data_IF_340373075249
#
_entry.id   IF_340373075249
#
_cell.length_a   1.000
_cell.length_b   1.000
_cell.length_c   1.000
_cell.angle_alpha   90.00
_cell.angle_beta   90.00
_cell.angle_gamma   90.00
#
_symmetry.space_group_name_H-M   'P 1'
#
loop_
_entity.id
_entity.type
_entity.pdbx_description
1 polymer ?
#
# COMPACT_ATOMS: atom_id res chain seq x y z
N UNK A 1 -45.41 52.23 17.91
CA UNK A 1 -45.56 50.89 17.62
C UNK A 1 -44.67 50.38 16.39
N UNK A 2 -43.69 49.48 16.93
CA UNK A 2 -43.32 48.13 15.74
C UNK A 2 -42.23 47.79 16.66
N UNK A 3 -42.84 46.54 17.04
CA UNK A 3 -41.60 45.95 18.05
C UNK A 3 -40.66 45.44 17.33
N UNK A 4 -39.36 45.22 18.97
CA UNK A 4 -38.12 44.64 17.90
C UNK A 4 -38.68 42.81 18.21
N UNK A 5 -38.20 42.72 17.18
CA UNK A 5 -38.13 41.07 17.22
C UNK A 5 -36.53 40.70 16.83
N UNK A 6 -36.20 40.12 18.54
CA UNK A 6 -34.31 39.63 19.30
C UNK A 6 -34.95 38.30 18.14
N UNK A 7 -33.95 38.27 17.28
CA UNK A 7 -33.51 36.84 16.49
C UNK A 7 -32.66 36.50 17.76
N UNK A 8 -33.21 35.15 18.62
CA UNK A 8 -32.09 34.33 19.30
C UNK A 8 -32.09 33.18 18.41
N UNK A 9 -30.64 33.62 18.04
CA UNK A 9 -30.09 32.15 17.09
C UNK A 9 -29.89 31.14 17.93
N UNK A 10 -30.63 30.09 18.46
CA UNK A 10 -30.42 29.21 19.19
C UNK A 10 -28.87 28.38 18.43
N UNK A 11 -27.88 28.50 18.90
CA UNK A 11 -26.36 27.98 18.60
C UNK A 11 -27.17 26.23 18.74
N UNK A 12 -27.10 25.60 17.82
CA UNK A 12 -27.54 24.14 18.45
C UNK A 12 -25.63 23.98 18.41
N UNK A 13 -25.47 23.80 19.65
CA UNK A 13 -24.53 22.55 20.20
C UNK A 13 -24.31 21.38 19.68
N UNK A 14 -23.09 22.07 18.80
CA UNK A 14 -22.70 19.87 18.60
C UNK A 14 -22.65 19.22 19.61
N UNK A 15 -23.14 18.02 19.33
CA UNK A 15 -23.03 17.34 20.87
C UNK A 15 -21.51 16.95 20.81
N UNK A 16 -21.33 16.75 22.08
CA UNK A 16 -20.03 16.62 22.80
C UNK A 16 -19.55 15.12 22.55
N UNK A 17 -18.48 15.30 21.91
CA UNK A 17 -17.51 13.95 21.04
C UNK A 17 -18.08 12.79 21.95
N UNK A 18 -18.53 11.38 22.38
CA UNK A 18 -18.82 10.48 22.82
C UNK A 18 -17.50 9.70 23.29
N UNK A 19 -17.85 9.53 24.72
CA UNK A 19 -16.55 9.32 24.73
C UNK A 19 -15.53 7.47 24.11
N UNK A 20 -15.03 7.49 23.74
CA UNK A 20 -14.35 6.57 23.21
C UNK A 20 -14.17 5.34 24.12
N UNK A 21 -15.21 4.16 24.69
CA UNK A 21 -15.10 2.84 25.19
C UNK A 21 -13.53 2.07 24.71
N UNK A 22 -12.62 2.11 25.32
CA UNK A 22 -11.58 1.03 24.77
C UNK A 22 -11.67 -0.49 25.51
N UNK A 23 -11.80 -1.31 24.68
CA UNK A 23 -11.63 -2.67 24.52
C UNK A 23 -10.16 -3.21 25.15
N UNK A 24 -9.35 -3.77 26.22
CA UNK A 24 -8.11 -4.40 26.27
C UNK A 24 -8.95 -5.81 25.75
N UNK A 25 -7.84 -6.22 24.73
CA UNK A 25 -7.90 -8.14 24.55
C UNK A 25 -6.62 -8.27 24.91
N UNK A 26 -6.75 -9.10 26.07
CA UNK A 26 -5.79 -10.02 26.65
C UNK A 26 -5.32 -10.85 26.03
N UNK A 27 -3.96 -11.38 24.89
CA UNK A 27 -3.73 -11.97 24.21
C UNK A 27 -2.03 -12.02 24.38
N UNK A 28 -0.86 -12.71 23.73
CA UNK A 28 0.26 -12.95 23.40
C UNK A 28 0.41 -12.37 22.13
N UNK A 29 1.33 -11.18 21.82
CA UNK A 29 1.82 -11.00 20.64
C UNK A 29 3.17 -11.46 20.08
N UNK A 30 3.20 -11.83 19.32
CA UNK A 30 4.43 -12.56 18.56
C UNK A 30 5.42 -11.83 17.20
N UNK A 31 6.35 -11.83 17.49
CA UNK A 31 7.24 -11.29 16.02
C UNK A 31 6.96 -12.10 15.31
N UNK A 32 6.70 -11.51 14.01
CA UNK A 32 6.15 -12.16 12.59
C UNK A 32 7.59 -12.93 11.91
N UNK A 33 7.59 -13.78 12.26
CA UNK A 33 8.98 -14.55 11.45
C UNK A 33 9.22 -14.43 10.23
N UNK A 34 9.89 -14.20 9.36
CA UNK A 34 10.51 -14.44 8.49
C UNK A 34 11.03 -13.06 8.23
N UNK A 35 11.13 -12.29 6.99
CA UNK A 35 11.80 -11.11 6.34
C UNK A 35 11.15 -10.77 5.23
N UNK A 36 11.61 -9.60 4.72
CA UNK A 36 11.52 -9.12 3.38
C UNK A 36 12.55 -9.62 2.81
N UNK A 37 11.75 -9.78 1.11
CA UNK A 37 13.34 -10.20 0.11
C UNK A 37 13.75 -8.77 -0.04
N UNK A 38 15.16 -8.95 -1.37
CA UNK A 38 16.00 -7.88 -1.41
C UNK A 38 15.51 -7.48 -3.11
N UNK A 39 14.34 -7.69 -3.49
CA UNK A 39 13.60 -6.74 -4.50
C UNK A 39 14.17 -5.70 -4.20
N UNK A 40 14.59 -4.53 -5.26
CA UNK A 40 14.58 -3.29 -5.26
C UNK A 40 12.92 -2.82 -5.81
N UNK A 41 12.34 -1.87 -4.94
CA UNK A 41 10.98 -1.54 -5.26
C UNK A 41 11.28 0.34 -5.67
N UNK A 42 10.90 0.67 -6.55
CA UNK A 42 11.15 1.84 -7.09
C UNK A 42 9.30 2.84 -6.49
N UNK A 43 9.64 3.41 -5.59
CA UNK A 43 7.96 3.91 -4.67
C UNK A 43 8.32 5.56 -4.89
N UNK A 44 7.62 5.87 -5.52
CA UNK A 44 6.85 6.80 -6.13
C UNK A 44 5.89 7.25 -5.67
N UNK A 45 5.68 8.29 -4.35
CA UNK A 45 4.43 8.96 -3.73
C UNK A 45 4.63 9.84 -2.93
N UNK A 46 5.77 11.06 -3.36
CA UNK A 46 6.28 12.50 -2.94
C UNK A 46 6.30 13.50 -4.00
N UNK A 47 5.47 13.89 -4.09
CA UNK A 47 4.75 14.63 -3.26
C UNK A 47 3.88 13.42 -3.91
N UNK A 48 2.68 13.53 -3.06
CA UNK A 48 1.21 12.54 -2.98
C UNK A 48 0.15 13.77 -4.15
N UNK A 49 0.07 14.56 -3.65
CA UNK A 49 -0.91 16.04 -4.37
C UNK A 49 0.26 16.62 -5.01
N UNK A 50 -0.26 16.46 -6.57
CA UNK A 50 1.04 17.22 -7.70
C UNK A 50 0.62 18.41 -8.20
N UNK A 51 0.79 19.73 -7.61
CA UNK A 51 0.29 20.51 -8.55
C UNK A 51 0.87 21.64 -9.44
N UNK A 52 2.70 21.10 -9.83
CA UNK A 52 2.96 21.43 -10.59
C UNK A 52 3.83 20.31 -11.29
N UNK A 53 4.16 20.59 -13.03
CA UNK A 53 5.34 19.76 -13.29
C UNK A 53 6.34 19.39 -13.29
N UNK A 54 7.35 17.88 -12.79
CA UNK A 54 8.42 18.10 -12.61
C UNK A 54 8.69 16.29 -12.74
N UNK A 55 9.81 16.24 -11.76
CA UNK A 55 10.18 14.73 -11.50
C UNK A 55 9.65 14.32 -9.96
N UNK A 56 8.95 13.03 -10.06
CA UNK A 56 8.50 12.83 -9.50
C UNK A 56 9.00 11.84 -8.39
N UNK A 57 10.13 10.97 -8.88
CA UNK A 57 11.35 9.90 -8.37
C UNK A 57 12.03 9.67 -10.02
N UNK A 58 13.59 10.19 -10.17
CA UNK A 58 14.06 9.83 -10.77
C UNK A 58 15.36 8.91 -10.07
N UNK A 59 15.70 7.78 -10.50
CA UNK A 59 16.97 7.25 -10.76
C UNK A 59 18.48 7.03 -11.70
N UNK A 60 18.44 8.13 -12.30
CA UNK A 60 19.17 8.12 -13.38
C UNK A 60 20.48 8.58 -12.80
N UNK A 61 21.49 8.94 -13.23
CA UNK A 61 22.26 9.44 -12.82
C UNK A 61 22.52 10.93 -13.09
N UNK A 62 23.06 11.62 -12.24
CA UNK A 62 22.93 13.13 -11.65
C UNK A 62 24.09 13.74 -12.91
N UNK A 63 24.48 13.43 -13.43
CA UNK A 63 25.72 13.56 -14.19
C UNK A 63 25.00 14.33 -15.47
N UNK A 64 25.31 15.50 -15.78
CA UNK A 64 24.62 16.20 -17.28
C UNK A 64 22.91 16.30 -17.12
N UNK A 65 22.63 16.30 -15.68
CA UNK A 65 21.44 17.38 -15.57
C UNK A 65 21.33 18.36 -14.92
N UNK A 66 20.21 19.18 -15.55
CA UNK A 66 19.90 20.72 -15.50
C UNK A 66 20.07 21.03 -13.36
N UNK A 67 19.52 19.97 -13.05
CA UNK A 67 19.58 19.60 -11.54
C UNK A 67 19.56 18.31 -10.83
N UNK A 68 20.67 18.04 -10.99
CA UNK A 68 21.42 17.04 -10.08
C UNK A 68 20.74 16.03 -9.13
N UNK A 69 20.23 17.41 -8.04
CA UNK A 69 19.74 17.22 -6.87
C UNK A 69 18.48 15.70 -7.13
N UNK A 70 18.18 16.17 -8.52
CA UNK A 70 16.21 15.46 -8.54
C UNK A 70 16.91 13.87 -9.19
N UNK A 71 17.92 13.75 -9.03
CA UNK A 71 18.36 11.96 -9.51
C UNK A 71 18.99 11.20 -8.66
N UNK A 72 18.93 10.10 -7.96
CA UNK A 72 19.13 9.21 -7.10
C UNK A 72 20.30 8.14 -7.54
N UNK A 73 20.77 8.00 -9.03
CA UNK A 73 21.66 7.28 -9.53
C UNK A 73 21.69 5.93 -9.18
N UNK A 74 21.18 5.14 -9.35
CA UNK A 74 20.42 4.04 -9.04
C UNK A 74 19.67 3.13 -9.76
N UNK A 75 20.63 2.11 -11.07
CA UNK A 75 20.31 0.96 -11.44
C UNK A 75 19.33 0.02 -11.01
N UNK A 76 18.65 -0.52 -12.14
CA UNK A 76 17.54 -1.51 -11.78
C UNK A 76 18.55 -2.78 -13.17
N UNK A 77 18.08 -3.83 -12.57
CA UNK A 77 18.68 -5.37 -13.10
C UNK A 77 18.20 -6.73 -12.33
N UNK A 78 17.53 -7.36 -13.12
CA UNK A 78 16.63 -8.45 -12.69
C UNK A 78 15.39 -8.20 -11.83
N UNK A 79 14.80 -9.12 -10.84
CA UNK A 79 13.77 -8.74 -10.59
C UNK A 79 13.65 -7.31 -9.49
N UNK A 80 12.09 -6.18 -10.53
CA UNK A 80 12.26 -5.01 -9.53
C UNK A 80 10.66 -4.76 -9.89
N UNK A 81 10.22 -3.98 -8.58
CA UNK A 81 9.10 -3.56 -8.72
C UNK A 81 9.03 -1.54 -8.87
N UNK A 82 8.09 -1.54 -9.03
CA UNK A 82 7.45 -0.07 -9.37
C UNK A 82 6.07 0.27 -8.83
N UNK A 83 6.18 1.30 -7.22
CA UNK A 83 5.03 1.54 -7.30
C UNK A 83 5.04 3.47 -7.10
N UNK A 84 3.61 3.48 -7.60
CA UNK A 84 2.96 4.59 -8.03
C UNK A 84 1.96 5.35 -7.29
N UNK A 85 1.89 6.25 -6.62
CA UNK A 85 0.48 6.68 -6.11
C UNK A 85 0.68 8.25 -6.04
N UNK A 86 -0.03 8.95 -7.01
CA UNK A 86 -0.51 10.47 -6.70
C UNK A 86 -1.40 10.91 -7.45
N UNK A 87 -1.95 12.36 -6.86
CA UNK A 87 -3.40 12.90 -6.88
C UNK A 87 -3.24 14.34 -7.85
N UNK A 88 -3.95 14.35 -9.30
CA UNK A 88 -3.95 15.77 -9.85
C UNK A 88 -5.36 16.68 -8.74
N UNK A 89 -5.24 17.62 -8.72
CA UNK A 89 -6.42 18.30 -8.15
C UNK A 89 -6.07 19.80 -9.09
N UNK A 90 -6.99 20.49 -9.79
CA UNK A 90 -7.01 21.35 -10.29
C UNK A 90 -6.15 22.64 -9.32
N UNK A 91 -5.84 23.49 -9.50
CA UNK A 91 -5.12 24.81 -9.21
C UNK A 91 -5.99 25.87 -8.83
N UNK A 92 -7.69 26.14 -9.74
CA UNK A 92 -8.47 26.46 -9.75
C UNK A 92 -9.41 26.19 -10.71
N UNK A 93 -10.54 26.53 -10.54
CA UNK A 93 -11.57 26.22 -11.32
C UNK A 93 -11.37 26.05 -13.09
N UNK A 94 -10.38 27.28 -13.15
CA UNK A 94 -10.51 27.99 -14.68
C UNK A 94 -9.14 26.86 -15.39
N UNK A 95 -8.30 26.66 -14.45
CA UNK A 95 -7.15 25.57 -14.64
C UNK A 95 -7.83 23.74 -14.36
N UNK A 96 -8.43 23.87 -15.54
CA UNK A 96 -9.14 21.67 -15.45
C UNK A 96 -7.87 21.11 -16.04
N UNK A 97 -7.25 21.34 -16.78
CA UNK A 97 -5.79 20.79 -17.51
C UNK A 97 -5.55 19.26 -17.13
N UNK A 98 -5.26 18.02 -17.70
CA UNK A 98 -5.54 16.53 -17.60
C UNK A 98 -3.82 16.65 -16.77
N UNK A 99 -3.59 16.24 -15.83
CA UNK A 99 -1.91 16.02 -15.36
C UNK A 99 -1.78 14.41 -16.13
N UNK A 100 -0.40 14.16 -16.62
CA UNK A 100 -0.29 12.74 -17.05
C UNK A 100 0.90 12.53 -15.99
N UNK A 101 1.02 11.17 -15.54
CA UNK A 101 1.68 10.35 -15.08
C UNK A 101 2.93 9.56 -16.15
N UNK A 102 3.97 9.92 -16.28
CA UNK A 102 4.87 9.36 -17.08
C UNK A 102 5.92 8.13 -16.27
N UNK A 103 6.42 7.25 -16.54
CA UNK A 103 7.26 6.21 -16.15
C UNK A 103 8.12 6.17 -17.32
N UNK A 104 9.22 6.67 -17.34
CA UNK A 104 10.18 6.02 -18.47
C UNK A 104 11.57 5.35 -17.64
N UNK A 105 11.49 4.04 -18.74
CA UNK A 105 12.84 3.70 -18.56
C UNK A 105 14.07 3.68 -19.81
N UNK A 106 15.27 4.03 -19.34
CA UNK A 106 16.61 4.28 -19.91
C UNK A 106 17.96 2.56 -20.11
N UNK A 107 17.62 2.53 -21.00
CA UNK A 107 18.67 1.43 -21.40
C UNK A 107 20.08 2.46 -21.79
N UNK A 108 21.41 2.31 -20.80
CA UNK A 108 22.16 2.65 -20.54
C UNK A 108 23.48 1.90 -21.61
N UNK A 109 23.14 1.33 -21.61
CA UNK A 109 24.45 -0.26 -22.32
C UNK A 109 24.22 0.25 -23.59
N UNK A 110 25.10 -0.86 -24.09
CA UNK A 110 25.68 -1.11 -25.85
C UNK A 110 24.52 -1.95 -26.72
N UNK A 111 23.88 -2.64 -25.79
CA UNK A 111 22.99 -4.09 -26.47
C UNK A 111 21.35 -3.11 -26.06
N UNK A 112 20.51 -3.99 -26.50
CA UNK A 112 19.34 -3.39 -26.39
C UNK A 112 18.42 -4.39 -24.92
N UNK A 113 17.97 -4.38 -24.27
CA UNK A 113 17.38 -4.69 -22.42
C UNK A 113 16.16 -4.44 -23.09
N UNK A 114 15.61 -6.23 -22.51
CA UNK A 114 14.02 -6.81 -22.67
C UNK A 114 13.97 -6.36 -20.99
N UNK A 115 12.92 -5.51 -20.74
CA UNK A 115 11.66 -5.62 -19.63
C UNK A 115 10.72 -6.83 -19.72
N UNK A 116 10.23 -7.70 -19.12
CA UNK A 116 9.44 -8.34 -18.81
C UNK A 116 8.39 -7.51 -17.79
N UNK A 117 7.13 -7.65 -18.51
CA UNK A 117 6.37 -6.82 -17.49
C UNK A 117 5.15 -8.17 -16.92
N UNK A 118 5.26 -8.51 -16.04
CA UNK A 118 5.16 -10.15 -15.22
C UNK A 118 3.98 -9.51 -15.00
N UNK A 119 3.17 -9.06 -14.15
CA UNK A 119 2.27 -8.47 -13.14
C UNK A 119 2.26 -6.48 -12.83
N UNK A 120 0.83 -5.70 -14.00
CA UNK A 120 0.71 -4.82 -14.07
C UNK A 120 -0.87 -4.05 -13.99
N UNK A 121 -0.88 -3.14 -12.74
CA UNK A 121 -2.36 -2.46 -12.85
C UNK A 121 -2.11 -1.18 -12.97
N UNK A 122 -3.13 -0.04 -13.34
CA UNK A 122 -3.04 1.53 -13.29
C UNK A 122 -4.60 1.49 -12.97
N UNK A 123 -4.67 2.14 -11.72
CA UNK A 123 -6.48 3.16 -12.09
C UNK A 123 -6.64 4.02 -11.41
N UNK A 124 -7.63 4.99 -11.93
CA UNK A 124 -8.04 6.37 -11.36
C UNK A 124 -9.06 6.10 -10.70
N UNK A 125 -8.66 7.14 -9.51
CA UNK A 125 -9.98 7.00 -8.30
C UNK A 125 -10.99 6.98 -8.77
N UNK A 126 -11.43 7.96 -10.30
CA UNK A 126 -12.57 8.12 -10.68
C UNK A 126 -12.72 8.00 -12.36
N UNK A 127 -13.16 6.95 -13.03
CA UNK A 127 -13.97 6.26 -12.58
C UNK A 127 -14.11 4.94 -12.47
N UNK A 128 -12.54 4.48 -12.31
CA UNK A 128 -12.34 2.99 -12.64
C UNK A 128 -12.61 2.68 -10.99
N UNK A 129 -12.28 3.75 -9.65
CA UNK A 129 -12.23 2.73 -8.58
C UNK A 129 -12.47 3.70 -7.46
N UNK A 130 -13.72 4.33 -7.84
CA UNK A 130 -14.22 5.64 -6.33
C UNK A 130 -14.37 4.83 -5.26
N UNK A 131 -13.99 5.58 -4.38
CA UNK A 131 -14.44 5.37 -2.74
C UNK A 131 -15.67 5.57 -2.81
N UNK A 132 -15.66 4.21 -2.48
CA UNK A 132 -17.45 4.22 -2.03
C UNK A 132 -17.49 2.99 -0.60
N UNK A 133 -19.05 3.58 0.07
CA UNK A 133 -18.76 2.47 1.53
C UNK A 133 -19.33 1.42 1.19
N UNK A 134 -18.30 0.07 1.73
CA UNK A 134 -18.35 -0.91 1.96
C UNK A 134 -18.60 -1.51 3.28
N UNK A 135 -19.31 -2.89 3.18
CA UNK A 135 -19.14 -3.80 4.75
C UNK A 135 -17.75 -3.85 5.39
N UNK A 136 -17.53 -4.18 6.59
CA UNK A 136 -16.46 -4.45 6.76
C UNK A 136 -16.04 -5.74 6.04
N UNK A 137 -16.55 -6.75 5.38
CA UNK A 137 -16.31 -8.01 5.26
C UNK A 137 -17.17 -8.29 3.33
N UNK A 138 -16.42 -8.46 2.64
CA UNK A 138 -17.56 -8.56 1.53
C UNK A 138 -16.73 -9.87 0.83
N UNK A 139 -17.44 -10.82 0.24
CA UNK A 139 -16.40 -12.07 -1.14
C UNK A 139 -16.34 -11.44 -2.23
N UNK A 140 -15.09 -11.87 -2.78
CA UNK A 140 -14.46 -11.08 -3.60
C UNK A 140 -13.92 -11.63 -4.33
N UNK A 141 -14.41 -12.53 -4.58
CA UNK A 141 -13.69 -13.94 -5.29
C UNK A 141 -14.18 -13.90 -6.78
N UNK A 142 -15.23 -12.97 -7.38
CA UNK A 142 -14.97 -12.35 -8.79
C UNK A 142 -13.80 -11.15 -8.96
N UNK A 143 -13.23 -10.27 -8.25
CA UNK A 143 -12.31 -9.74 -7.69
C UNK A 143 -12.94 -8.37 -8.62
N UNK A 144 -14.36 -8.16 -8.41
CA UNK A 144 -14.78 -7.06 -8.75
C UNK A 144 -15.11 -6.22 -7.53
N UNK A 145 -14.88 -6.60 -6.43
CA UNK A 145 -14.92 -5.71 -4.78
C UNK A 145 -13.65 -5.00 -4.94
N UNK A 146 -13.96 -3.32 -4.82
CA UNK A 146 -12.79 -2.65 -4.32
C UNK A 146 -13.38 -0.85 -3.73
N UNK A 147 -12.87 -0.40 -3.19
CA UNK A 147 -13.03 0.95 -2.94
C UNK A 147 -11.48 1.96 -2.89
N UNK A 148 -11.45 2.55 -3.88
CA UNK A 148 -10.05 3.41 -4.36
C UNK A 148 -9.49 2.59 -5.05
N UNK A 149 -8.09 3.44 -5.89
CA UNK A 149 -7.56 2.59 -6.93
C UNK A 149 -6.42 1.93 -6.11
N UNK A 150 -6.16 1.91 -5.19
CA UNK A 150 -5.10 1.27 -4.67
C UNK A 150 -5.45 -0.24 -4.02
N UNK A 151 -7.00 -0.04 -3.63
CA UNK A 151 -7.28 -1.48 -3.39
C UNK A 151 -7.34 -2.54 -4.29
N UNK A 152 -8.04 -1.68 -5.65
CA UNK A 152 -7.99 -2.69 -6.68
C UNK A 152 -6.95 -2.63 -7.59
N UNK A 153 -6.07 -2.16 -7.42
CA UNK A 153 -4.33 -2.56 -8.11
C UNK A 153 -3.82 -3.16 -7.25
N UNK A 154 -4.55 -3.62 -5.95
CA UNK A 154 -3.40 -4.73 -4.87
C UNK A 154 -4.60 -6.36 -5.21
N UNK A 155 -5.96 -5.67 -5.40
CA UNK A 155 -6.31 -7.02 -5.68
C UNK A 155 -6.31 -7.98 -7.19
N UNK A 156 -5.71 -7.20 -8.21
CA UNK A 156 -5.24 -7.41 -9.51
C UNK A 156 -4.43 -8.27 -9.45
N UNK A 157 -3.05 -7.02 -8.74
CA UNK A 157 -1.76 -7.77 -8.86
C UNK A 157 -1.86 -9.08 -7.78
N UNK A 158 -2.33 -9.26 -6.35
CA UNK A 158 -2.82 -10.61 -6.33
C UNK A 158 -3.14 -11.81 -6.77
N UNK A 159 -3.50 -11.03 -7.88
CA UNK A 159 -4.08 -12.26 -8.52
C UNK A 159 -3.36 -12.72 -9.10
N UNK A 160 -2.14 -12.53 -9.66
CA UNK A 160 -1.33 -12.72 -10.71
C UNK A 160 -1.90 -11.90 -12.09
N UNK A 161 -2.76 -10.54 -12.27
CA UNK A 161 -2.77 -10.05 -13.12
C UNK A 161 -1.93 -9.04 -13.86
N UNK A 162 -1.97 -9.05 -15.62
CA UNK A 162 -1.32 -7.84 -15.75
C UNK A 162 -2.46 -6.71 -16.79
N UNK A 163 -3.19 -6.29 -16.46
CA UNK A 163 -4.42 -5.45 -16.77
C UNK A 163 -4.08 -5.47 -18.58
N UNK A 164 -4.97 -5.34 -19.54
CA UNK A 164 -5.41 -4.86 -20.41
C UNK A 164 -4.52 -3.91 -21.27
N UNK A 165 -3.90 -3.50 -21.97
CA UNK A 165 -2.96 -2.18 -21.99
C UNK A 165 -1.70 -2.21 -22.04
N UNK A 166 -1.03 -2.78 -20.68
CA UNK A 166 0.13 -3.20 -20.33
C UNK A 166 0.77 -4.54 -21.53
N UNK A 167 1.86 -4.08 -22.28
CA UNK A 167 2.73 -5.21 -22.85
C UNK A 167 2.97 -6.45 -22.19
N UNK A 168 3.28 -7.34 -22.84
CA UNK A 168 4.34 -8.75 -22.05
C UNK A 168 5.86 -8.07 -21.93
N UNK A 169 6.16 -7.32 -22.92
CA UNK A 169 7.27 -6.99 -22.80
C UNK A 169 7.57 -5.77 -23.29
N UNK A 170 8.80 -4.99 -23.12
CA UNK A 170 9.01 -3.57 -23.45
C UNK A 170 10.65 -3.75 -23.85
N UNK A 171 10.85 -4.09 -25.48
CA UNK A 171 12.43 -4.05 -25.64
C UNK A 171 13.34 -2.02 -25.57
N UNK A 172 14.28 -2.19 -25.21
CA UNK A 172 14.53 -1.22 -25.08
C UNK A 172 16.33 -0.82 -25.93
N UNK A 173 15.97 -0.37 -27.08
CA UNK A 173 17.58 -0.07 -27.95
C UNK A 173 18.76 0.08 -27.04
N UNK A 174 19.39 0.02 -27.39
CA UNK A 174 21.17 0.11 -26.63
C UNK A 174 21.12 2.07 -26.54
N UNK A 175 21.57 2.92 -25.41
CA UNK A 175 21.17 4.41 -24.95
C UNK A 175 20.22 4.71 -25.41
N UNK A 176 18.83 4.28 -25.89
CA UNK A 176 17.59 4.68 -26.14
C UNK A 176 16.89 4.61 -24.95
N UNK A 177 15.75 5.22 -24.67
CA UNK A 177 14.74 5.33 -23.24
C UNK A 177 13.19 5.09 -24.21
N UNK A 178 12.55 4.45 -23.28
CA UNK A 178 11.27 3.74 -23.81
C UNK A 178 9.94 4.29 -22.89
N UNK A 179 8.74 4.69 -22.66
CA UNK A 179 7.63 4.74 -22.01
C UNK A 179 7.44 3.48 -21.51
N UNK A 180 7.39 2.93 -20.33
CA UNK A 180 6.25 2.22 -19.30
C UNK A 180 5.11 2.50 -19.16
N UNK A 181 5.18 3.69 -18.87
CA UNK A 181 3.71 4.24 -18.34
C UNK A 181 3.53 5.57 -19.30
N UNK A 182 2.59 6.12 -19.66
CA UNK A 182 2.37 7.54 -20.02
C UNK A 182 1.06 7.66 -19.84
N UNK A 183 0.11 7.74 -18.82
CA UNK A 183 -1.31 7.42 -18.40
C UNK A 183 -2.02 9.40 -17.88
N UNK A 184 -3.45 9.52 -18.39
CA UNK A 184 -3.71 10.49 -17.68
C UNK A 184 -4.46 10.25 -16.48
N UNK A 185 -4.47 11.68 -16.03
CA UNK A 185 -4.95 11.83 -14.38
C UNK A 185 -5.92 12.72 -14.50
N UNK A 186 -7.14 12.35 -15.51
CA UNK A 186 -8.16 13.61 -15.58
C UNK A 186 -8.74 14.35 -14.54
N UNK A 187 -9.48 15.57 -14.42
CA UNK A 187 -10.02 15.83 -13.51
C UNK A 187 -11.09 16.50 -14.00
N UNK A 188 -11.53 17.62 -14.56
CA UNK A 188 -11.96 18.10 -15.64
C UNK A 188 -13.76 18.18 -15.29
N UNK A 189 -14.22 16.32 -15.45
CA UNK A 189 -15.62 16.24 -15.28
C UNK A 189 -15.90 15.91 -14.06
N UNK A 190 -14.79 16.50 -12.84
CA UNK A 190 -14.86 16.05 -11.50
C UNK A 190 -15.36 16.92 -10.69
N UNK A 191 -16.21 16.68 -9.60
CA UNK A 191 -16.71 17.87 -8.58
C UNK A 191 -16.57 16.78 -7.30
N UNK A 192 -15.59 17.38 -6.55
CA UNK A 192 -14.65 18.71 -6.68
C UNK A 192 -13.70 18.13 -8.01
N UNK A 193 -12.90 19.04 -8.58
CA UNK A 193 -12.18 18.30 -9.81
C UNK A 193 -10.53 17.84 -9.18
N UNK A 194 -11.01 16.58 -8.66
CA UNK A 194 -9.99 15.78 -7.82
C UNK A 194 -9.95 14.30 -8.45
N UNK A 195 -8.58 14.30 -8.81
CA UNK A 195 -8.44 12.57 -9.30
C UNK A 195 -7.23 11.55 -8.89
N UNK A 196 -7.10 10.86 -8.25
CA UNK A 196 -6.06 9.78 -7.59
C UNK A 196 -5.44 8.75 -9.08
N UNK A 197 -4.38 8.47 -9.04
CA UNK A 197 -3.78 7.40 -9.64
C UNK A 197 -3.23 6.54 -9.25
N UNK A 198 -2.92 5.19 -9.17
CA UNK A 198 -2.15 4.00 -7.72
C UNK A 198 -1.81 3.30 -9.24
N UNK A 199 -0.47 2.85 -9.07
CA UNK A 199 0.04 1.80 -10.17
C UNK A 199 1.01 1.04 -9.46
N UNK A 200 0.88 -0.28 -9.39
CA UNK A 200 1.97 -1.32 -8.84
C UNK A 200 1.95 -2.58 -10.72
N UNK A 201 3.76 -2.54 -10.66
CA UNK A 201 3.61 -3.37 -11.65
C UNK A 201 5.01 -4.16 -11.03
N UNK A 202 4.93 -5.60 -11.72
CA UNK A 202 6.41 -6.48 -11.29
C UNK A 202 6.86 -7.16 -12.09
N UNK A 203 8.59 -6.65 -12.27
CA UNK A 203 8.79 -6.35 -13.59
C UNK A 203 10.57 -7.40 -13.25
N UNK A 204 11.21 -7.65 -14.46
CA UNK A 204 12.39 -8.62 -14.84
C UNK A 204 13.12 -7.67 -15.84
N UNK A 205 13.93 -7.37 -15.69
CA UNK A 205 15.13 -6.97 -17.04
C UNK A 205 16.44 -7.67 -17.00
N UNK A 206 16.69 -8.04 -18.13
CA UNK A 206 17.40 -8.53 -18.26
C UNK A 206 19.07 -7.75 -19.05
N UNK A 207 19.08 -6.78 -18.46
CA UNK A 207 19.97 -5.56 -18.54
C UNK A 207 19.80 -4.97 -17.44
N UNK A 208 21.02 -3.77 -17.18
CA UNK A 208 20.71 -2.42 -16.34
C UNK A 208 19.66 -1.33 -17.09
N UNK A 209 18.96 -1.33 -16.68
CA UNK A 209 18.19 0.18 -16.63
C UNK A 209 17.84 1.21 -15.68
N UNK A 210 17.75 2.42 -15.92
CA UNK A 210 17.49 3.34 -15.21
C UNK A 210 15.82 3.91 -15.41
N UNK A 211 15.34 4.34 -14.14
CA UNK A 211 13.53 4.74 -13.92
C UNK A 211 13.58 5.81 -13.32
N UNK A 212 12.08 6.66 -14.17
CA UNK A 212 12.14 7.79 -13.51
C UNK A 212 10.59 7.81 -13.74
N UNK A 213 9.70 8.60 -12.52
CA UNK A 213 8.21 9.11 -12.73
C UNK A 213 8.50 10.39 -12.54
N UNK A 214 7.44 10.93 -13.87
CA UNK A 214 7.48 12.08 -14.17
C UNK A 214 6.00 12.93 -13.94
N UNK A 215 5.96 14.13 -13.76
CA UNK A 215 4.21 14.75 -13.74
C UNK A 215 4.19 15.97 -14.49
N UNK A 216 3.41 15.56 -15.81
CA UNK A 216 3.51 16.85 -17.16
C UNK A 216 1.52 17.12 -17.15
N UNK A 217 1.63 18.78 -17.21
CA UNK A 217 -0.08 18.38 -18.27
C UNK A 217 0.06 18.37 -19.21
N UNK A 218 -1.20 18.16 -20.06
CA UNK A 218 -1.39 17.43 -20.97
C UNK A 218 -0.64 18.84 -21.90
N UNK A 219 -0.04 18.68 -22.42
CA UNK A 219 0.23 19.77 -23.80
C UNK A 219 -0.57 19.67 -24.89
N UNK A 220 -0.86 20.60 -25.81
CA UNK A 220 -1.84 21.31 -26.35
C UNK A 220 -1.26 20.83 -27.76
N UNK A 221 -2.19 20.77 -28.46
CA UNK A 221 -1.90 20.10 -30.21
C UNK A 221 -2.08 21.51 -30.67
N UNK A 222 -2.03 21.44 -32.01
CA UNK A 222 -2.08 22.39 -33.08
C UNK A 222 -3.48 23.48 -33.15
N UNK A 223 -4.91 22.35 -32.69
CA UNK A 223 -6.31 22.76 -32.88
C UNK A 223 -6.60 23.16 -31.24
N UNK A 224 -5.80 23.29 -30.14
CA UNK A 224 -6.13 23.70 -29.32
C UNK A 224 -6.52 22.36 -28.23
N UNK A 225 -6.21 21.08 -28.99
CA UNK A 225 -6.78 19.94 -28.01
C UNK A 225 -6.19 19.26 -26.71
N UNK A 226 -6.25 18.85 -25.84
CA UNK A 226 -4.88 18.17 -24.97
C UNK A 226 -4.52 16.80 -25.92
N UNK A 227 -3.40 16.78 -25.70
CA UNK A 227 -2.62 15.55 -26.18
C UNK A 227 -2.01 14.85 -25.06
N UNK A 228 -1.67 13.52 -24.65
CA UNK A 228 -0.37 13.13 -24.48
C UNK A 228 0.94 13.72 -24.66
N UNK A 229 1.72 14.05 -23.64
CA UNK A 229 3.42 14.22 -23.93
C UNK A 229 3.91 13.01 -24.55
N UNK A 230 4.87 13.66 -25.58
CA UNK A 230 5.56 12.74 -26.44
C UNK A 230 6.72 12.19 -25.59
N UNK A 231 7.73 11.40 -25.84
CA UNK A 231 8.40 10.60 -25.40
C UNK A 231 9.95 12.05 -25.34
N UNK A 232 9.93 12.19 -26.41
CA UNK A 232 10.70 13.73 -26.17
C UNK A 232 10.55 15.01 -25.27
N UNK A 233 8.79 15.26 -24.85
CA UNK A 233 9.13 15.74 -23.63
C UNK A 233 9.18 15.49 -22.68
N UNK A 234 9.11 13.94 -22.35
CA UNK A 234 9.30 13.58 -21.24
C UNK A 234 10.65 13.63 -20.94
N UNK A 235 11.77 13.11 -21.84
CA UNK A 235 13.32 13.25 -21.81
C UNK A 235 13.39 14.99 -21.65
N UNK A 236 13.22 15.83 -22.19
CA UNK A 236 13.14 17.23 -21.75
C UNK A 236 12.99 17.72 -20.22
N UNK A 237 12.05 16.93 -19.54
CA UNK A 237 11.74 17.02 -18.87
C UNK A 237 12.99 16.37 -17.44
N UNK A 238 12.95 15.20 -17.83
CA UNK A 238 13.80 14.31 -17.14
C UNK A 238 15.23 15.18 -17.00
N UNK A 239 15.72 15.67 -18.47
CA UNK A 239 17.14 16.68 -18.43
C UNK A 239 17.10 17.80 -17.51
N UNK A 240 16.07 18.46 -18.07
CA UNK A 240 16.30 20.26 -17.38
C UNK A 240 15.23 20.29 -16.11
N UNK A 241 14.24 19.50 -15.85
CA UNK A 241 13.30 19.49 -14.77
C UNK A 241 14.04 19.52 -13.75
N UNK A 242 13.00 20.16 -12.46
CA UNK A 242 13.24 20.45 -10.85
C UNK A 242 12.31 19.04 -10.58
N UNK A 243 12.59 18.92 -9.45
CA UNK A 243 11.35 18.01 -8.44
C UNK A 243 9.79 18.82 -8.41
N UNK A 244 9.01 17.77 -8.79
CA UNK A 244 7.21 18.33 -8.89
C UNK A 244 6.90 18.78 -7.45
N UNK A 245 5.86 19.55 -7.15
CA UNK A 245 5.88 20.18 -5.96
C UNK A 245 4.24 20.54 -5.62
N UNK A 246 3.93 21.17 -4.73
CA UNK A 246 4.60 21.46 -3.68
C UNK A 246 5.22 19.96 -2.87
N UNK A 247 6.32 19.80 -2.12
CA UNK A 247 7.04 18.63 -1.54
C UNK A 247 6.22 18.33 0.02
N UNK A 248 5.98 17.11 0.09
CA UNK A 248 5.44 17.38 1.48
C UNK A 248 5.95 17.40 2.80
N UNK A 249 5.67 17.09 3.67
CA UNK A 249 6.23 17.53 5.09
C UNK A 249 7.23 16.38 5.55
N UNK A 250 8.45 17.00 5.46
CA UNK A 250 9.48 16.18 6.19
C UNK A 250 9.44 15.46 6.77
N UNK A 251 9.70 14.24 7.01
CA UNK A 251 9.83 13.31 7.86
C UNK A 251 11.15 13.60 9.36
N UNK A 252 10.25 13.26 10.38
CA UNK A 252 10.91 13.25 11.50
C UNK A 252 12.47 12.15 11.28
N UNK A 253 13.37 12.48 11.81
CA UNK A 253 14.50 11.39 12.14
C UNK A 253 13.87 10.19 12.85
N UNK A 254 14.96 9.06 12.56
CA UNK A 254 14.10 7.89 13.53
C UNK A 254 14.50 7.72 14.60
N UNK A 255 15.47 8.94 15.02
CA UNK A 255 15.71 8.67 16.67
C UNK A 255 15.10 9.67 17.25
N UNK A 256 14.34 10.49 16.79
CA UNK A 256 13.93 11.30 17.77
C UNK A 256 13.07 10.99 18.82
N UNK A 257 13.15 11.52 20.19
CA UNK A 257 12.02 10.47 21.19
C UNK A 257 11.52 11.92 21.39
N UNK A 258 11.29 12.53 20.87
CA UNK A 258 10.32 14.34 21.59
C UNK A 258 9.37 14.56 19.97
N UNK A 259 8.81 15.22 20.71
CA UNK A 259 7.14 15.88 19.46
C UNK A 259 6.50 14.91 18.26
N UNK A 260 5.86 15.36 18.00
CA UNK A 260 4.94 14.52 16.92
C UNK A 260 5.70 13.75 15.60
N UNK A 261 5.69 12.37 15.38
CA UNK A 261 6.29 11.89 14.77
C UNK A 261 5.98 11.77 13.66
N UNK A 262 6.62 12.07 12.38
CA UNK A 262 6.33 12.22 10.77
C UNK A 262 7.01 11.27 10.25
N UNK A 263 6.13 10.25 9.67
CA UNK A 263 6.73 9.20 9.01
C UNK A 263 7.25 9.85 7.32
N UNK A 264 6.82 11.02 6.71
CA UNK A 264 7.18 11.00 5.62
C UNK A 264 6.34 10.45 4.36
N UNK A 265 6.48 10.62 3.70
CA UNK A 265 5.90 9.83 1.88
C UNK A 265 7.17 9.36 1.57
N UNK A 266 6.79 8.68 0.72
CA UNK A 266 8.21 7.62 0.17
C UNK A 266 8.52 7.91 -1.19
N UNK A 267 9.85 8.21 -1.54
CA UNK A 267 10.58 8.51 -2.76
C UNK A 267 11.91 8.37 -2.72
N UNK A 268 12.03 6.87 -3.27
CA UNK A 268 13.35 6.16 -3.75
C UNK A 268 12.82 4.69 -4.02
N UNK A 269 14.19 4.42 -3.68
CA UNK A 269 13.81 3.21 -4.23
C UNK A 269 14.39 2.37 -2.91
N UNK A 270 12.98 1.62 -2.49
CA UNK A 270 12.97 0.33 -1.33
C UNK A 270 14.02 -1.35 -1.31
N UNK A 271 14.22 -1.85 -0.18
CA UNK A 271 14.52 -3.24 -0.16
C UNK A 271 13.07 -3.95 0.31
N UNK A 272 13.36 -4.53 -0.81
CA UNK A 272 11.88 -5.84 -0.10
C UNK A 272 10.39 -5.41 -1.24
N UNK A 273 10.01 -6.51 -1.45
CA UNK A 273 8.74 -6.80 -2.77
C UNK A 273 7.65 -7.37 -2.15
N UNK A 274 8.03 -8.34 -1.16
CA UNK A 274 7.84 -9.51 -0.25
C UNK A 274 8.10 -9.87 1.31
N UNK A 275 7.05 -10.21 1.77
CA UNK A 275 7.13 -10.62 3.19
C UNK A 275 6.74 -12.37 3.69
N UNK A 276 8.14 -12.94 3.43
CA UNK A 276 7.25 -14.60 2.92
C UNK A 276 7.80 -15.23 4.54
N UNK A 277 6.89 -16.25 5.19
CA UNK A 277 6.67 -16.96 6.68
C UNK A 277 6.02 -17.73 6.57
N UNK A 278 6.39 -19.37 7.43
CA UNK A 278 5.85 -19.96 7.84
C UNK A 278 6.13 -19.50 8.94
N UNK A 279 4.58 -19.42 9.54
CA UNK A 279 4.64 -19.29 11.50
C UNK A 279 4.30 -20.35 12.01
N UNK A 280 5.51 -21.01 13.15
CA UNK A 280 5.63 -22.19 13.49
C UNK A 280 6.08 -21.46 15.00
N UNK A 281 5.64 -22.98 16.21
CA UNK A 281 5.91 -22.52 17.64
C UNK A 281 7.51 -22.02 18.08
N UNK A 282 8.44 -22.02 16.95
CA UNK A 282 9.92 -22.12 17.26
C UNK A 282 10.62 -22.17 15.99
N UNK A 283 11.83 -21.75 15.62
CA UNK A 283 12.60 -22.33 14.67
C UNK A 283 13.13 -23.79 14.23
N UNK A 284 12.39 -24.87 15.19
CA UNK A 284 12.75 -25.85 15.14
C UNK A 284 11.71 -26.52 14.82
N UNK A 285 10.63 -26.14 15.05
CA UNK A 285 9.13 -26.44 15.20
C UNK A 285 8.81 -26.50 13.72
N UNK A 286 8.07 -27.52 13.22
CA UNK A 286 7.20 -28.02 11.94
C UNK A 286 5.88 -27.56 12.00
N UNK A 287 5.16 -26.94 12.78
CA UNK A 287 3.41 -26.37 13.51
C UNK A 287 3.67 -25.47 14.07
N UNK A 288 2.47 -24.81 14.33
CA UNK A 288 2.01 -23.75 14.78
C UNK A 288 0.74 -24.44 15.93
N UNK A 289 0.59 -24.15 16.88
CA UNK A 289 0.32 -25.18 18.47
C UNK A 289 -0.93 -24.02 18.10
N UNK A 290 -1.93 -24.60 18.03
CA UNK A 290 -3.48 -23.90 18.21
C UNK A 290 -3.62 -22.83 19.52
N UNK A 291 -3.75 -21.92 20.11
CA UNK A 291 -3.81 -21.30 21.39
C UNK A 291 -5.31 -22.52 22.70
N UNK A 292 -4.83 -22.27 23.92
CA UNK A 292 -5.63 -22.84 24.67
C UNK A 292 -6.98 -22.13 24.38
N UNK A 293 -8.06 -22.78 24.92
CA UNK A 293 -9.76 -22.39 24.85
C UNK A 293 -10.08 -21.04 25.39
N UNK A 294 -10.38 -20.26 24.83
CA UNK A 294 -10.84 -18.98 25.07
C UNK A 294 -9.38 -17.97 25.03
N UNK A 295 -8.21 -18.48 24.54
CA UNK A 295 -7.02 -17.70 24.04
C UNK A 295 -6.96 -17.57 22.88
N UNK A 296 -5.74 -16.48 22.83
CA UNK A 296 -5.44 -15.88 21.46
C UNK A 296 -4.35 -15.63 21.39
N UNK A 297 -3.49 -15.75 20.20
CA UNK A 297 -2.29 -14.83 19.78
C UNK A 297 -2.21 -13.89 18.23
N UNK A 298 -1.20 -13.04 18.02
CA UNK A 298 -1.78 -12.43 17.05
C UNK A 298 -0.09 -12.18 16.81
N UNK A 299 -0.21 -11.79 15.35
CA UNK A 299 1.43 -11.19 14.67
C UNK A 299 0.80 -9.82 14.19
N UNK A 300 1.78 -9.12 14.08
CA UNK A 300 2.08 -7.51 14.26
C UNK A 300 2.29 -7.68 12.18
N UNK A 301 1.31 -7.17 11.30
CA UNK A 301 1.80 -6.73 9.88
C UNK A 301 1.96 -5.51 9.59
N UNK A 302 3.26 -4.98 9.13
CA UNK A 302 3.29 -3.78 8.62
C UNK A 302 3.83 -2.69 10.40
N UNK A 303 4.26 -3.64 10.74
CA UNK A 303 4.81 -2.47 12.28
C UNK A 303 5.69 -1.77 12.04
N UNK A 304 6.13 -0.58 12.69
CA UNK A 304 6.96 0.23 12.43
C UNK A 304 7.67 1.00 13.71
N UNK A 305 8.20 1.94 13.76
CA UNK A 305 9.28 2.27 14.76
C UNK A 305 8.10 3.53 15.54
N UNK A 306 7.87 3.20 16.76
CA UNK A 306 6.11 3.53 17.48
C UNK A 306 5.14 3.58 16.94
N UNK A 307 4.98 1.76 16.50
CA UNK A 307 3.82 0.99 16.09
C UNK A 307 4.50 -0.48 16.43
N UNK A 308 5.20 -1.13 16.93
CA UNK A 308 6.21 -2.35 17.63
C UNK A 308 5.01 -3.51 18.28
N UNK A 309 3.54 -2.89 18.31
CA UNK A 309 3.20 -3.75 19.41
C UNK A 309 3.63 -4.54 20.61
N UNK A 310 4.49 -3.99 21.09
CA UNK A 310 5.28 -4.61 22.27
C UNK A 310 6.53 -5.70 21.79
N UNK A 311 6.41 -6.06 20.28
CA UNK A 311 7.57 -6.87 20.07
C UNK A 311 8.71 -6.78 19.89
N UNK A 312 9.23 -5.41 19.77
CA UNK A 312 10.66 -4.62 19.52
C UNK A 312 10.20 -4.79 18.00
N UNK A 313 10.00 -5.91 17.03
CA UNK A 313 9.70 -5.38 15.50
C UNK A 313 9.14 -4.00 15.06
N UNK A 314 10.24 -4.32 13.82
CA UNK A 314 9.62 -3.28 12.71
C UNK A 314 10.20 -4.08 11.10
N UNK A 315 8.53 -3.80 10.72
CA UNK A 315 8.73 -4.09 9.27
C UNK A 315 9.15 -3.07 8.01
N UNK A 316 9.08 -2.21 8.80
CA UNK A 316 9.52 -1.15 7.31
C UNK A 316 10.31 -1.42 6.73
N UNK A 317 10.15 -1.33 5.30
CA UNK A 317 11.55 -1.58 4.20
C UNK A 317 12.48 -0.44 4.29
N UNK A 318 13.62 -0.87 4.32
CA UNK A 318 15.05 -0.50 3.97
C UNK A 318 15.10 0.70 2.65
N UNK A 319 15.14 2.02 3.10
CA UNK A 319 15.72 2.48 1.42
C UNK A 319 17.08 2.42 0.81
N UNK A 320 17.16 2.25 0.27
CA UNK A 320 18.22 1.82 -0.56
C UNK A 320 19.45 2.99 -1.25
N UNK A 321 18.52 4.20 -2.01
CA UNK A 321 18.51 5.52 -2.07
C UNK A 321 16.97 6.07 -1.99
N UNK A 322 16.93 7.59 -1.61
CA UNK A 322 15.76 8.39 -1.22
C UNK A 322 16.00 9.64 -1.53
N UNK A 323 14.98 10.65 -1.70
CA UNK A 323 15.41 11.94 -1.47
C UNK A 323 15.39 12.59 0.09
N UNK A 324 16.65 13.75 0.17
CA UNK A 324 16.27 13.72 1.68
C UNK A 324 15.05 14.07 2.69
N UNK A 325 14.09 14.96 2.08
CA UNK A 325 12.89 15.20 2.33
C UNK A 325 12.15 14.17 2.60
N UNK A 326 12.55 13.01 2.48
CA UNK A 326 11.38 11.93 2.25
C UNK A 326 11.42 10.85 3.06
N UNK A 327 10.31 10.05 3.35
CA UNK A 327 10.33 9.25 4.44
C UNK A 327 11.96 7.79 4.31
N UNK A 328 12.10 8.05 5.97
CA UNK A 328 13.45 6.95 5.97
C UNK A 328 13.54 5.79 5.96
N UNK A 329 12.46 4.97 5.74
CA UNK A 329 12.22 3.87 5.72
C UNK A 329 10.86 3.64 4.87
N UNK A 330 10.24 2.78 3.79
CA UNK A 330 8.86 2.62 3.36
C UNK A 330 7.53 2.09 4.18
N UNK A 331 8.13 3.59 4.76
CA UNK A 331 6.91 3.12 6.14
C UNK A 331 5.30 2.72 5.54
N UNK A 332 4.50 2.03 6.16
CA UNK A 332 3.19 1.25 5.50
C UNK A 332 3.48 0.37 4.60
N UNK A 333 4.47 0.31 4.23
CA UNK A 333 5.47 -1.36 2.79
C UNK A 333 4.24 -1.20 2.02
N UNK A 334 3.31 -0.44 1.42
CA UNK A 334 2.76 -0.11 0.22
C UNK A 334 3.32 -1.09 -0.98
N UNK A 335 2.31 -1.65 -1.75
CA UNK A 335 2.40 -3.08 -1.90
C UNK A 335 3.44 -4.54 -1.78
N UNK A 336 4.18 -4.37 -1.04
CA UNK A 336 4.85 -5.40 -0.06
C UNK A 336 3.79 -6.30 -0.12
N UNK A 337 4.04 -7.93 -0.62
CA UNK A 337 2.97 -9.08 -0.49
C UNK A 337 3.68 -9.51 0.55
N UNK A 338 2.74 -10.03 1.83
CA UNK A 338 2.49 -10.55 2.62
C UNK A 338 2.12 -11.97 2.43
N UNK A 339 2.85 -13.28 2.52
CA UNK A 339 2.56 -14.41 2.49
C UNK A 339 2.57 -15.47 3.28
N UNK A 340 2.22 -15.56 3.98
CA UNK A 340 1.85 -16.17 5.40
C UNK A 340 1.42 -17.49 5.42
N UNK A 341 2.07 -18.56 5.79
CA UNK A 341 1.64 -20.56 6.08
C UNK A 341 1.65 -20.62 7.15
N UNK A 342 0.23 -21.36 7.89
CA UNK A 342 0.38 -21.28 9.08
C UNK A 342 -0.27 -23.03 9.31
N UNK A 343 0.65 -23.61 9.40
CA UNK A 343 0.22 -25.64 9.98
C UNK A 343 0.20 -25.44 11.05
N UNK A 344 -1.39 -25.50 11.61
CA UNK A 344 -1.67 -25.47 12.44
C UNK A 344 -1.96 -26.62 13.05
N UNK A 345 -1.75 -27.16 14.55
CA UNK A 345 -2.08 -28.55 15.10
C UNK A 345 -2.70 -28.17 16.21
N UNK A 346 -3.78 -29.30 15.91
CA UNK A 346 -4.35 -29.66 17.74
C UNK A 346 -3.84 -30.21 18.43
N UNK A 347 -3.30 -29.84 19.46
CA UNK A 347 -2.42 -31.26 20.28
C UNK A 347 -3.70 -31.80 21.60
N UNK A 348 -4.57 -31.31 21.50
CA UNK A 348 -5.17 -31.44 22.91
C UNK A 348 -6.42 -32.49 22.52
N UNK A 349 -7.17 -32.77 23.72
CA UNK A 349 -7.64 -34.65 23.50
C UNK A 349 -9.67 -34.04 23.23
N UNK A 350 -9.65 -32.86 22.94
CA UNK A 350 -11.18 -32.24 22.22
C UNK A 350 -10.99 -31.69 21.10
N UNK A 351 -11.72 -31.77 20.37
CA UNK A 351 -12.08 -31.16 19.13
C UNK A 351 -12.53 -29.31 19.56
N UNK A 352 -11.41 -28.72 18.92
CA UNK A 352 -11.43 -27.05 19.52
C UNK A 352 -11.89 -26.38 18.04
N UNK A 353 -12.60 -25.29 18.28
CA UNK A 353 -12.56 -24.18 17.11
C UNK A 353 -12.26 -23.36 16.84
N UNK A 354 -11.34 -23.50 15.79
CA UNK A 354 -9.95 -22.18 15.60
C UNK A 354 -10.39 -21.15 14.58
N UNK A 355 -10.14 -19.81 15.12
CA UNK A 355 -10.68 -18.59 14.66
C UNK A 355 -9.50 -18.16 14.09
N UNK A 356 -9.36 -17.43 12.58
CA UNK A 356 -8.71 -16.38 11.72
C UNK A 356 -9.03 -15.18 11.32
N UNK A 357 -8.05 -13.73 12.49
CA UNK A 357 -9.30 -12.57 11.47
C UNK A 357 -7.97 -11.80 11.45
N UNK A 358 -7.92 -10.76 10.66
CA UNK A 358 -7.13 -9.67 10.47
C UNK A 358 -7.44 -8.49 11.02
N UNK A 359 -7.17 -8.19 11.97
CA UNK A 359 -7.34 -7.23 13.19
C UNK A 359 -6.63 -5.42 13.05
N UNK A 360 -7.61 -4.21 13.02
CA UNK A 360 -6.92 -2.54 13.26
C UNK A 360 -6.84 -2.75 14.62
N UNK A 361 -6.08 -3.02 15.66
CA UNK A 361 -5.91 -2.78 16.65
C UNK A 361 -5.54 -0.72 17.03
N UNK A 362 -5.78 -0.35 18.09
CA UNK A 362 -4.84 1.01 18.02
C UNK A 362 -3.63 0.99 18.36
N UNK A 363 -2.81 1.65 17.46
CA UNK A 363 -1.62 1.74 17.51
C UNK A 363 -0.98 1.68 18.90
N UNK A 364 -0.18 0.92 19.20
CA UNK A 364 0.93 0.94 20.37
C UNK A 364 2.25 0.47 19.97
N UNK A 365 3.45 1.20 20.72
CA UNK A 365 4.81 0.70 20.48
C UNK A 365 4.89 -0.74 21.85
N UNK A 366 4.45 -0.18 23.09
CA UNK A 366 4.60 -1.27 24.00
C UNK A 366 3.23 -1.27 24.19
N UNK A 367 2.86 -2.60 25.24
CA UNK A 367 1.98 -3.22 24.88
C UNK A 367 1.87 -3.64 27.15
N UNK A 368 0.49 -3.04 27.28
CA UNK A 368 0.43 -3.11 28.78
C UNK A 368 -1.38 -3.81 28.49
N UNK A 369 -1.25 -5.13 29.20
CA UNK A 369 -2.66 -5.92 28.75
C UNK A 369 -3.16 -6.46 27.68
N UNK A 370 -2.72 -6.12 26.62
CA UNK A 370 -2.60 -6.49 25.28
C UNK A 370 -3.21 -5.57 24.01
N UNK A 371 -4.11 -5.91 23.48
CA UNK A 371 -4.05 -5.18 22.04
C UNK A 371 -5.48 -4.49 22.17
N UNK A 372 -5.48 -3.09 22.05
CA UNK A 372 -6.51 -2.32 22.39
C UNK A 372 -7.43 -2.06 21.46
N UNK A 373 -8.83 -2.19 21.44
CA UNK A 373 -9.88 -2.26 20.31
C UNK A 373 -10.81 -0.50 21.00
N UNK A 374 -11.38 -0.25 19.78
CA UNK A 374 -12.82 0.56 20.34
C UNK A 374 -14.15 -0.03 20.49
N UNK A 375 -14.55 0.22 21.60
CA UNK A 375 -15.89 -0.67 21.52
C UNK A 375 -17.18 0.08 20.13
N UNK A 376 -16.83 1.01 20.00
CA UNK A 376 -17.44 1.83 18.19
C UNK A 376 -15.93 2.44 17.92
N UNK A 377 -15.80 1.70 16.55
CA UNK A 377 -14.57 2.02 15.75
C UNK A 377 -14.70 3.59 15.77
N UNK A 378 -13.15 3.85 15.06
CA UNK A 378 -13.24 5.79 15.05
C UNK A 378 -13.57 5.59 13.43
N UNK A 379 -14.13 6.86 12.68
CA UNK A 379 -14.66 6.86 11.57
C UNK A 379 -13.63 6.66 10.36
N UNK A 380 -12.11 7.11 11.14
CA UNK A 380 -10.68 6.60 9.90
C UNK A 380 -10.76 5.37 9.82
N UNK A 381 -10.64 4.82 8.39
CA UNK A 381 -10.48 3.98 7.82
C UNK A 381 -8.71 3.17 8.00
N UNK A 382 -8.33 2.35 8.21
CA UNK A 382 -7.16 2.11 8.35
C UNK A 382 -6.89 0.51 8.13
N UNK A 383 -7.47 0.22 7.06
CA UNK A 383 -7.51 -0.80 6.17
C UNK A 383 -8.35 -0.87 4.87
N UNK A 384 -7.82 -1.14 4.24
CA UNK A 384 -8.87 -1.24 3.01
C UNK A 384 -8.06 -2.12 1.85
N UNK A 385 -8.57 -3.20 1.51
CA UNK A 385 -7.94 -4.35 0.76
C UNK A 385 -8.47 -6.06 0.66
N UNK A 386 -7.74 -6.33 -0.30
CA UNK A 386 -8.68 -7.81 -0.86
C UNK A 386 -7.36 -8.92 0.18
N UNK A 387 -7.76 -9.65 0.84
CA UNK A 387 -7.27 -10.80 1.12
C UNK A 387 -7.41 -12.65 0.52
N UNK A 388 -6.30 -13.08 0.14
CA UNK A 388 -6.83 -14.04 -0.01
C UNK A 388 -5.97 -15.14 0.71
N UNK A 389 -7.12 -16.21 1.27
CA UNK A 389 -6.97 -17.45 1.77
C UNK A 389 -7.42 -19.05 1.39
N UNK A 390 -5.99 -19.67 1.66
CA UNK A 390 -6.04 -21.08 0.92
C UNK A 390 -5.99 -21.69 2.43
N UNK A 391 -7.27 -23.38 2.54
CA UNK A 391 -7.10 -24.15 3.07
C UNK A 391 -8.03 -25.16 2.61
N UNK A 392 -7.91 -26.10 3.79
CA UNK A 392 -8.74 -26.90 3.77
C UNK A 392 -9.89 -27.07 4.70
N UNK A 393 -11.36 -26.80 4.27
CA UNK A 393 -12.54 -27.33 5.33
C UNK A 393 -12.59 -28.31 5.68
N UNK A 394 -13.60 -27.91 6.77
CA UNK A 394 -14.11 -29.77 8.18
C UNK A 394 -14.05 -30.72 7.09
N UNK A 395 -14.44 -30.27 5.87
CA UNK A 395 -15.15 -31.71 4.57
C UNK A 395 -13.67 -32.36 3.83
N UNK A 396 -12.77 -31.29 4.23
CA UNK A 396 -11.13 -31.93 3.51
C UNK A 396 -11.38 -31.34 2.30
N UNK A 397 -12.32 -30.56 1.67
CA UNK A 397 -12.15 -29.85 0.19
C UNK A 397 -11.21 -28.69 0.71
N UNK A 398 -10.25 -28.27 -0.38
CA UNK A 398 -9.78 -27.36 -0.71
C UNK A 398 -10.42 -26.07 -1.00
N UNK A 399 -10.33 -24.91 -0.11
CA UNK A 399 -11.03 -23.61 -0.36
C UNK A 399 -10.14 -23.21 -0.69
N UNK A 400 -9.84 -21.90 -1.75
CA UNK A 400 -9.72 -20.84 -1.78
C UNK A 400 -10.87 -18.96 -1.69
N UNK A 401 -10.47 -19.14 -0.94
CA UNK A 401 -11.26 -17.28 -0.95
C UNK A 401 -10.84 -15.91 -1.13
N UNK A 402 -11.74 -14.71 -1.33
CA UNK A 402 -10.43 -13.82 -2.07
C UNK A 402 -12.55 -12.77 -0.90
N UNK A 403 -11.75 -11.80 0.26
CA UNK A 403 -12.15 -11.44 0.87
C UNK A 403 -11.48 -9.53 0.77
N UNK A 404 -12.64 -9.02 0.41
CA UNK A 404 -12.44 -7.64 0.75
C UNK A 404 -13.18 -6.94 1.82
N UNK A 405 -11.41 -6.19 2.66
CA UNK A 405 -11.85 -6.26 4.10
C UNK A 405 -12.23 -4.28 3.89
N UNK A 406 -12.78 -3.99 4.88
CA UNK A 406 -13.09 -2.33 4.99
C UNK A 406 -12.60 -2.49 6.64
N UNK A 407 -11.70 -1.59 7.41
CA UNK A 407 -11.96 -1.85 8.99
C UNK A 407 -11.04 -0.34 9.05
N UNK A 408 -11.25 0.13 10.21
CA UNK A 408 -11.55 1.17 10.90
C UNK A 408 -10.53 1.52 11.65
N UNK A 409 -9.99 2.16 12.41
CA UNK A 409 -9.06 2.65 13.87
C UNK A 409 -10.04 1.90 14.58
N UNK A 410 -9.04 0.61 15.46
CA UNK A 410 -9.72 -0.01 16.65
C UNK A 410 -10.64 -1.14 16.62
N UNK A 411 -10.59 -1.60 15.47
CA UNK A 411 -11.77 -2.76 14.84
C UNK A 411 -11.21 -4.22 15.31
N UNK A 412 -11.94 -4.48 16.01
CA UNK A 412 -11.51 -5.60 16.07
C UNK A 412 -12.40 -6.33 14.63
N UNK A 413 -11.32 -7.51 13.90
CA UNK A 413 -11.55 -8.15 12.79
C UNK A 413 -12.78 -9.13 13.17
N UNK A 414 -13.67 -9.17 11.78
CA UNK A 414 -14.44 -10.50 11.75
C UNK A 414 -13.99 -12.04 11.47
N UNK A 415 -14.61 -12.86 11.76
CA UNK A 415 -13.93 -14.25 11.40
C UNK A 415 -13.50 -14.18 9.79
N UNK A 416 -12.56 -14.84 9.10
CA UNK A 416 -11.92 -14.91 7.94
C UNK A 416 -12.10 -16.36 7.75
N UNK A 417 -11.86 -17.44 8.60
CA UNK A 417 -11.28 -18.68 8.66
C UNK A 417 -12.10 -19.07 9.82
N UNK A 418 -13.11 -20.20 9.88
CA UNK A 418 -13.27 -21.21 10.96
C UNK A 418 -13.43 -22.76 10.65
N UNK A 419 -12.60 -23.11 11.69
CA UNK A 419 -12.24 -24.46 11.39
C UNK A 419 -12.86 -25.33 12.56
N UNK A 420 -13.04 -26.56 12.42
CA UNK A 420 -13.56 -27.28 13.60
C UNK A 420 -12.19 -28.29 13.54
N UNK A 421 -11.39 -28.33 14.42
CA UNK A 421 -10.15 -29.09 14.46
C UNK A 421 -10.08 -30.66 15.30
N UNK A 422 -10.26 -31.29 14.92
CA UNK A 422 -10.33 -32.69 16.00
C UNK A 422 -9.26 -32.84 16.71
N UNK A 423 -9.17 -34.04 17.68
CA UNK A 423 -7.87 -34.17 18.46
C UNK A 423 -6.66 -34.80 17.21
N UNK A 424 -5.44 -33.76 18.04
CA UNK A 424 -4.22 -34.15 16.55
C UNK A 424 -5.00 -33.80 15.50
N UNK A 425 -5.66 -33.26 14.91
CA UNK A 425 -5.32 -32.97 13.69
C UNK A 425 -4.86 -31.46 13.15
N UNK A 426 -4.54 -31.86 12.09
CA UNK A 426 -3.33 -30.28 11.28
C UNK A 426 -4.15 -29.65 10.37
N UNK A 427 -4.28 -28.61 10.16
CA UNK A 427 -4.67 -27.69 9.00
C UNK A 427 -3.36 -26.70 8.58
N UNK A 428 -3.64 -26.80 7.23
CA UNK A 428 -2.43 -26.00 6.36
C UNK A 428 -3.51 -24.07 6.27
N UNK A 429 -3.00 -23.17 6.97
CA UNK A 429 -3.77 -22.19 6.60
C UNK A 429 -2.92 -20.97 5.63
N UNK A 430 -3.27 -20.53 4.79
CA UNK A 430 -2.40 -19.67 3.79
C UNK A 430 -3.06 -18.47 3.39
N UNK A 431 -2.38 -17.15 3.92
CA UNK A 431 -3.26 -15.87 4.40
C UNK A 431 -1.80 -15.10 3.06
N UNK A 432 -2.56 -14.53 2.00
CA UNK A 432 -1.96 -14.05 1.24
C UNK A 432 -2.49 -12.47 1.10
N UNK A 433 -1.96 -11.10 0.93
CA UNK A 433 -1.95 -10.09 0.65
C UNK A 433 -1.57 -8.74 0.10
N UNK A 434 -1.46 -8.19 -0.46
CA UNK A 434 -0.28 -6.95 -0.91
C UNK A 434 -1.20 -5.55 0.32
N UNK A 435 -0.16 -4.96 0.86
CA UNK A 435 -0.65 -4.32 1.36
C UNK A 435 -1.01 -2.53 1.21
N UNK A 436 -2.21 -2.35 1.38
CA UNK A 436 -2.93 -1.49 0.03
C UNK A 436 -2.27 -0.14 0.64
N UNK A 437 -2.32 0.72 -0.42
CA UNK A 437 -1.61 2.37 -0.14
C UNK A 437 -2.56 3.38 0.89
N UNK A 438 -4.14 2.34 0.68
CA UNK A 438 -4.92 4.06 1.31
C UNK A 438 -5.21 3.08 2.79
N UNK A 439 -4.32 2.34 3.54
CA UNK A 439 -4.03 1.65 4.76
C UNK A 439 -2.94 2.27 5.71
N UNK A 440 -3.45 2.58 7.28
CA UNK A 440 -2.43 3.20 8.18
C UNK A 440 -2.40 1.55 9.03
N UNK A 441 -0.35 1.69 9.31
CA UNK A 441 -0.26 0.46 10.05
C UNK A 441 -0.33 0.63 11.72
N UNK A 442 -0.23 -0.28 12.33
CA UNK A 442 0.12 -1.89 11.97
C UNK A 442 -1.22 -2.09 12.07
N UNK A 443 -1.76 -3.49 11.57
CA UNK A 443 -2.23 -4.67 11.37
C UNK A 443 -2.12 -5.68 12.42
N UNK A 444 -2.76 -6.72 12.32
CA UNK A 444 -2.18 -7.93 12.96
C UNK A 444 -3.32 -9.49 12.34
N UNK A 445 -2.55 -10.05 11.96
CA UNK A 445 -3.35 -12.07 12.44
C UNK A 445 -3.58 -12.34 13.27
N UNK A 446 -4.40 -12.95 13.79
CA UNK A 446 -4.79 -13.20 14.90
C UNK A 446 -5.17 -14.76 14.47
N UNK A 447 -4.86 -15.71 15.62
CA UNK A 447 -5.25 -17.16 16.16
C UNK A 447 -6.08 -17.04 17.06
N UNK A 448 -7.21 -17.42 16.76
CA UNK A 448 -8.13 -17.98 18.68
C UNK A 448 -8.37 -19.19 18.50
N UNK A 449 -8.53 -20.12 19.70
CA UNK A 449 -9.77 -20.65 19.92
C UNK A 449 -10.83 -20.68 21.17
N UNK A 450 -11.52 -21.10 20.10
CA UNK A 450 -13.18 -20.76 21.40
C UNK A 450 -13.56 -21.25 22.40
#
# INVERSE_FOLDING_TARGET
MLPFLLNFTLAQATPAPTPQVEIVQLQEIRPLPGQLDNVPVFNSNSPELVKTEGILLSTFPPSDKSNPGAHLNFPFQGRFDIFAHHVAKAPTLDDLRTLYLGIILHNPGKEAVTVDIIEAASYLSQPDAPFIELPSQVDNSSGRVYAGPGSRVMSDILRGGRQDGFPAQLVIQAQQSRMLLNLPIPVRTLTPPINGRSTLMRLYSDGKVYAASLAQYAPLDSDGNERSPTIAQWQDLLEQGELAGPRDRAPTAPMATTGSIIYGRVAGVARGSRWQAQLVDNPTAQSLTIPQPGKAFSYGLSTLHHGRLGTGQIQSAPMLVRYPDTAYFAHGNYGVQYSLTLPLINPTRDTQTVTLALETPIKQDQIQGGLRFLQAPAKQIFFRGTVRLSYKDDQGLPRTRYVHLVQRRGQQGDTLVRLQMPPLDQRLVQVDFLYPPDSTPPQVLTVRTQ
#
